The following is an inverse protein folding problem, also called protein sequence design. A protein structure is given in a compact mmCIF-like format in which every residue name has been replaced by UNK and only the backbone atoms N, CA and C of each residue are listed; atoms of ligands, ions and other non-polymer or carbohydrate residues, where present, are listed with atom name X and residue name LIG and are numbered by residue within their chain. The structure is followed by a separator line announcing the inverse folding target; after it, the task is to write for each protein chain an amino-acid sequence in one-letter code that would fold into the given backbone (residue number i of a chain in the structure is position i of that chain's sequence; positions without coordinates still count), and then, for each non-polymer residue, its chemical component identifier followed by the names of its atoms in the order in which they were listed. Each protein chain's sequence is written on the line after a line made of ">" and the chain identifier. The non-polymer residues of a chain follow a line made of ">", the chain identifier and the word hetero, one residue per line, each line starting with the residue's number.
data_IF_227390045892
#
_entry.id   IF_227390045892
#
_cell.length_a   1.000
_cell.length_b   1.000
_cell.length_c   1.000
_cell.angle_alpha   90.00
_cell.angle_beta   90.00
_cell.angle_gamma   90.00
#
_symmetry.space_group_name_H-M   'P 1'
#
loop_
_entity.id
_entity.type
_entity.pdbx_description
1 polymer ?
#
# COMPACT_ATOMS: atom_id res chain seq x y z
N UNK A 1 -1.80 -11.12 3.68
CA UNK A 1 -1.85 -10.31 4.96
C UNK A 1 -2.09 -9.38 4.03
N UNK A 2 -3.45 -8.48 4.71
CA UNK A 2 -3.61 -7.37 3.48
C UNK A 2 -2.93 -6.15 3.14
N UNK A 3 -2.99 -5.45 2.03
CA UNK A 3 -2.10 -4.71 1.95
C UNK A 3 -2.37 -3.15 3.00
N UNK A 4 -4.01 -2.49 2.89
CA UNK A 4 -3.67 -1.99 3.93
C UNK A 4 -3.18 -2.05 5.82
N UNK A 5 -3.57 -3.32 5.87
CA UNK A 5 -3.13 -3.69 7.17
C UNK A 5 -0.75 -3.41 7.26
N UNK A 6 -0.50 -3.88 5.89
CA UNK A 6 1.25 -3.84 6.17
C UNK A 6 1.55 -2.44 5.86
N UNK A 7 0.96 -1.71 5.26
CA UNK A 7 1.23 -0.20 5.30
C UNK A 7 0.77 0.40 6.84
N UNK A 8 -0.21 0.23 6.96
CA UNK A 8 -0.68 0.79 9.04
C UNK A 8 0.75 0.48 9.62
N UNK A 9 0.67 -1.02 9.63
CA UNK A 9 2.06 -1.63 10.71
C UNK A 9 3.59 -1.09 10.03
N UNK A 10 3.83 -0.55 9.06
CA UNK A 10 4.99 -0.31 8.28
C UNK A 10 4.76 1.31 8.32
N UNK A 11 4.27 1.76 9.32
CA UNK A 11 4.27 3.09 9.46
C UNK A 11 4.14 4.46 8.34
N UNK A 12 3.88 3.99 7.43
CA UNK A 12 3.39 4.67 5.61
C UNK A 12 1.92 5.66 5.76
N UNK A 13 1.32 4.98 6.62
CA UNK A 13 -0.16 5.80 6.83
C UNK A 13 -0.17 5.57 8.53
N UNK A 14 -0.70 7.00 8.56
CA UNK A 14 -0.76 7.36 10.19
C UNK A 14 -2.06 6.54 10.54
N UNK A 15 -3.40 6.46 9.77
CA UNK A 15 -4.46 5.82 9.91
C UNK A 15 -4.54 4.50 8.80
N UNK A 16 -5.69 3.53 9.56
CA UNK A 16 -6.17 2.68 8.60
C UNK A 16 -6.71 2.89 7.23
N UNK A 17 -7.61 4.13 7.47
CA UNK A 17 -8.37 4.65 6.34
C UNK A 17 -7.34 5.76 5.63
N UNK A 18 -6.19 6.55 5.66
CA UNK A 18 -5.14 6.69 5.16
C UNK A 18 -4.73 6.03 4.35
N UNK A 19 -3.95 5.02 4.87
CA UNK A 19 -2.99 3.75 4.24
C UNK A 19 -4.04 3.09 2.68
N UNK A 20 -5.91 2.89 3.44
CA UNK A 20 -6.44 2.97 1.88
C UNK A 20 -6.74 4.20 1.10
N UNK A 21 -6.81 5.70 1.43
CA UNK A 21 -6.63 6.76 0.79
C UNK A 21 -5.17 6.55 -0.16
N UNK A 22 -4.43 6.22 0.20
CA UNK A 22 -3.12 6.12 -0.56
C UNK A 22 -3.24 5.26 -1.73
N UNK A 23 -3.88 3.83 -1.20
CA UNK A 23 -3.54 2.92 -2.50
C UNK A 23 -4.74 3.41 -3.48
N UNK A 24 -6.18 4.23 -2.44
CA UNK A 24 -6.90 4.41 -3.60
C UNK A 24 -6.55 5.07 -5.05
N UNK A 25 -5.72 6.55 -4.10
CA UNK A 25 -5.03 6.96 -4.97
C UNK A 25 -3.78 6.75 -5.94
N UNK A 26 -3.40 5.14 -6.29
CA UNK A 26 -2.11 4.99 -7.21
C UNK A 26 -1.08 5.23 -6.67
N UNK A 27 -0.95 5.57 -5.26
CA UNK A 27 0.50 5.93 -4.61
C UNK A 27 0.60 4.72 -4.37
N UNK A 28 0.71 3.52 -4.30
CA UNK A 28 1.36 2.62 -3.82
C UNK A 28 1.68 1.49 -4.73
N UNK A 29 3.17 1.07 -4.97
CA UNK A 29 3.36 0.05 -5.93
C UNK A 29 3.63 -1.26 -5.51
N UNK A 30 3.56 -2.31 -6.06
CA UNK A 30 3.64 -3.50 -5.11
C UNK A 30 4.92 -4.50 -6.58
N UNK A 31 5.87 -4.62 -6.20
CA UNK A 31 6.90 -5.50 -7.04
C UNK A 31 6.82 -4.81 -8.69
N UNK A 32 6.65 -2.98 -8.55
CA UNK A 32 6.43 -2.49 -9.45
C UNK A 32 5.67 -2.50 -10.01
N UNK A 33 4.70 -2.36 -10.10
CA UNK A 33 3.04 -2.55 -10.35
C UNK A 33 2.50 -1.99 -9.33
N UNK A 34 1.73 -0.84 -10.26
CA UNK A 34 0.51 0.28 -9.36
C UNK A 34 -0.42 -0.49 -8.66
N UNK A 35 -0.96 -0.67 -7.24
CA UNK A 35 -1.91 -1.65 -6.75
C UNK A 35 -2.86 -0.23 -6.50
N UNK A 36 -4.12 -0.54 -6.60
CA UNK A 36 -5.28 0.76 -5.93
C UNK A 36 -6.25 -0.53 -5.42
N UNK A 37 -5.94 -1.82 -5.03
CA UNK A 37 -7.13 -2.18 -4.70
C UNK A 37 -6.67 -2.27 -3.09
N UNK A 38 -7.31 -2.07 -2.06
CA UNK A 38 -7.04 -2.22 -0.44
C UNK A 38 -7.20 -3.65 0.04
N UNK A 39 -8.01 -4.36 -0.37
CA UNK A 39 -8.12 -5.30 -0.02
C UNK A 39 -7.12 -6.22 -0.58
N UNK A 40 -5.75 -5.89 -1.46
CA UNK A 40 -5.14 -6.76 -1.87
C UNK A 40 -4.23 -7.69 -1.21
N UNK A 41 -4.06 -9.02 -0.87
CA UNK A 41 -3.53 -9.79 -0.32
C UNK A 41 -1.92 -9.73 -1.03
N UNK A 42 -0.99 -9.37 0.43
CA UNK A 42 0.46 -9.22 -0.15
C UNK A 42 1.22 -10.78 0.34
N UNK A 43 2.06 -11.53 -0.42
CA UNK A 43 2.70 -12.55 -0.12
C UNK A 43 4.02 -12.12 0.58
N UNK A 44 5.12 -12.54 1.17
CA UNK A 44 6.22 -12.73 1.84
C UNK A 44 7.52 -12.27 1.04
N UNK A 45 7.43 -12.33 -0.23
CA UNK A 45 8.14 -11.68 -1.43
C UNK A 45 8.09 -10.28 -1.74
N UNK A 46 6.35 -10.04 -1.60
CA UNK A 46 6.11 -8.58 -2.47
C UNK A 46 6.83 -7.29 -1.80
N UNK A 47 7.78 -6.71 -2.83
CA UNK A 47 8.45 -5.38 -2.28
C UNK A 47 7.31 -4.07 -2.51
N UNK A 48 7.19 -3.83 -1.36
CA UNK A 48 6.02 -1.96 -0.72
C UNK A 48 7.06 -1.43 -1.20
N UNK A 49 6.30 -0.44 -2.53
CA UNK A 49 6.72 0.93 -2.62
C UNK A 49 6.08 1.88 -2.65
N UNK A 50 6.31 3.04 -2.12
CA UNK A 50 5.57 4.32 -2.13
C UNK A 50 5.72 5.29 -3.34
N UNK A 51 4.61 5.38 -4.24
CA UNK A 51 5.18 6.77 -5.80
C UNK A 51 4.94 8.10 -4.82
N UNK A 52 6.31 8.56 -4.80
CA UNK A 52 6.16 9.74 -4.56
C UNK A 52 5.97 10.91 -5.60
N UNK A 53 5.24 11.19 -6.36
CA UNK A 53 5.34 12.04 -7.03
C UNK A 53 5.03 13.71 -6.47
N UNK A 54 6.19 13.81 -6.45
CA UNK A 54 6.89 15.65 -6.32
C UNK A 54 6.63 16.04 -7.26
#
# INVERSE_FOLDING_TARGET
>A
MDLVNILFRLGMAPTIPGARQLVNHKHILVNDRIVDIPSYRCKSQDTIMAKDEQ
#
